data_IF_399869856008
#
_entry.id   IF_399869856008
#
_cell.length_a   1.000
_cell.length_b   1.000
_cell.length_c   1.000
_cell.angle_alpha   90.00
_cell.angle_beta   90.00
_cell.angle_gamma   90.00
#
_symmetry.space_group_name_H-M   'P 1'
#
loop_
_entity.id
_entity.type
_entity.pdbx_description
1 polymer ?
#
# COMPACT_ATOMS: atom_id res chain seq x y z
N UNK A 1 -21.72 17.97 -18.11
CA UNK A 1 -20.57 18.72 -19.51
C UNK A 1 -20.31 17.83 -20.51
N UNK A 2 -20.35 18.03 -21.76
CA UNK A 2 -20.27 16.79 -23.01
C UNK A 2 -18.98 16.41 -22.76
N UNK A 3 -18.27 15.48 -23.20
CA UNK A 3 -17.17 14.45 -22.84
C UNK A 3 -16.51 14.63 -24.40
N UNK A 4 -15.35 15.38 -24.77
CA UNK A 4 -15.10 16.37 -25.84
C UNK A 4 -14.94 14.82 -26.88
N UNK A 5 -15.23 14.79 -28.05
CA UNK A 5 -14.76 13.74 -29.31
C UNK A 5 -13.36 13.41 -28.96
N UNK A 6 -12.61 12.19 -28.68
CA UNK A 6 -11.34 11.84 -28.25
C UNK A 6 -10.92 10.87 -28.42
N UNK A 7 -9.74 10.03 -29.20
CA UNK A 7 -9.34 9.06 -29.34
C UNK A 7 -8.75 8.66 -27.83
N UNK A 8 -8.16 7.39 -27.26
CA UNK A 8 -6.98 7.01 -26.10
C UNK A 8 -6.24 6.68 -26.75
N UNK A 9 -5.29 7.61 -25.84
CA UNK A 9 -3.94 7.34 -26.20
C UNK A 9 -3.00 6.38 -24.89
N UNK A 10 -1.73 6.26 -25.20
CA UNK A 10 -1.43 5.46 -23.94
C UNK A 10 -1.99 4.02 -23.20
N UNK A 11 -1.81 3.75 -22.32
CA UNK A 11 -2.52 3.08 -21.82
C UNK A 11 -3.46 2.74 -21.14
N UNK A 12 -4.46 3.63 -21.89
CA UNK A 12 -5.62 3.70 -22.59
C UNK A 12 -6.15 2.66 -24.15
N UNK A 13 -4.98 3.70 -24.69
CA UNK A 13 -5.46 2.56 -26.23
C UNK A 13 -4.73 1.20 -25.79
N UNK A 14 -3.08 0.66 -25.17
CA UNK A 14 -2.93 -0.10 -24.97
C UNK A 14 -3.68 -1.20 -24.56
N UNK A 15 -5.29 -0.80 -23.08
CA UNK A 15 -5.88 -1.45 -22.88
C UNK A 15 -7.07 -2.17 -23.57
N UNK A 16 -7.89 -1.12 -24.45
CA UNK A 16 -8.41 -1.17 -25.66
C UNK A 16 -7.77 -2.32 -26.52
N UNK A 17 -6.64 -2.12 -27.01
CA UNK A 17 -6.08 -2.67 -28.30
C UNK A 17 -6.24 -4.36 -27.77
N UNK A 18 -5.74 -4.53 -26.88
CA UNK A 18 -5.81 -5.95 -26.25
C UNK A 18 -6.32 -6.62 -25.51
N UNK A 19 -7.71 -5.89 -25.47
CA UNK A 19 -8.61 -6.27 -24.12
C UNK A 19 -8.05 -6.83 -22.95
N UNK A 20 -7.47 -5.26 -22.41
CA UNK A 20 -6.76 -5.74 -20.75
C UNK A 20 -7.98 -4.86 -20.07
N UNK A 21 -8.61 -5.17 -18.65
CA UNK A 21 -9.28 -5.01 -17.86
C UNK A 21 -7.87 -4.68 -17.20
N UNK A 22 -7.63 -3.75 -16.56
CA UNK A 22 -6.50 -2.73 -15.18
C UNK A 22 -7.47 -2.33 -14.25
N UNK A 23 -7.12 -1.87 -13.08
CA UNK A 23 -7.67 -0.99 -12.49
C UNK A 23 -7.32 0.13 -13.03
N UNK A 24 -7.91 1.76 -12.97
CA UNK A 24 -7.68 3.12 -13.21
C UNK A 24 -6.27 3.45 -12.73
N UNK A 25 -5.81 3.95 -14.15
CA UNK A 25 -4.44 5.04 -13.70
C UNK A 25 -4.93 6.00 -13.49
N UNK A 26 -3.71 6.68 -12.38
CA UNK A 26 -3.96 8.49 -12.04
C UNK A 26 -4.13 9.07 -13.00
N UNK A 27 -3.32 8.73 -14.39
CA UNK A 27 -2.99 9.68 -15.56
C UNK A 27 -3.90 8.51 -16.58
N UNK A 28 -4.77 9.32 -17.75
CA UNK A 28 -4.83 9.16 -18.62
C UNK A 28 -4.84 9.95 -19.90
N UNK A 29 -4.49 9.72 -21.33
CA UNK A 29 -3.91 10.78 -22.04
C UNK A 29 -5.14 10.40 -23.87
N UNK A 30 -6.02 11.37 -23.93
CA UNK A 30 -6.64 11.51 -25.14
C UNK A 30 -6.79 12.49 -25.98
N UNK A 31 -6.38 12.32 -27.40
CA UNK A 31 -6.10 12.73 -28.42
C UNK A 31 -7.64 13.34 -29.46
N UNK A 32 -7.68 14.60 -29.46
CA UNK A 32 -8.88 15.49 -29.61
C UNK A 32 -8.54 15.42 -31.10
N UNK A 33 -10.03 15.41 -31.70
CA UNK A 33 -10.19 15.44 -33.45
C UNK A 33 -9.90 16.93 -33.68
N UNK A 34 -10.36 17.81 -32.96
CA UNK A 34 -9.95 19.81 -32.89
C UNK A 34 -9.49 19.89 -31.39
N UNK A 35 -8.96 21.15 -31.54
CA UNK A 35 -8.89 21.89 -30.13
C UNK A 35 -7.30 21.64 -29.45
N UNK A 36 -7.13 22.49 -28.45
CA UNK A 36 -5.84 22.67 -27.77
C UNK A 36 -5.56 22.13 -26.81
N UNK A 37 -4.50 21.80 -26.05
CA UNK A 37 -4.47 20.76 -25.19
C UNK A 37 -5.60 21.34 -23.96
N UNK A 38 -5.92 20.50 -23.00
CA UNK A 38 -6.68 20.37 -21.93
C UNK A 38 -6.39 19.28 -20.63
N UNK A 39 -6.28 19.90 -19.60
CA UNK A 39 -6.20 18.69 -18.54
C UNK A 39 -7.54 18.77 -17.69
N UNK A 40 -8.02 17.76 -17.13
CA UNK A 40 -9.12 17.85 -16.07
C UNK A 40 -8.92 16.58 -15.12
N UNK A 41 -8.52 17.48 -14.25
CA UNK A 41 -8.30 16.87 -12.56
C UNK A 41 -9.92 16.13 -11.56
N UNK A 42 -9.73 15.27 -11.06
CA UNK A 42 -10.89 14.99 -10.49
C UNK A 42 -11.37 13.64 -9.84
N UNK A 43 -10.93 13.35 -8.33
CA UNK A 43 -11.15 12.12 -7.41
C UNK A 43 -9.13 11.79 -7.61
N UNK A 44 -8.25 12.90 -7.70
CA UNK A 44 -7.05 12.62 -7.88
C UNK A 44 -6.76 11.81 -9.19
N UNK A 45 -7.87 11.90 -9.99
CA UNK A 45 -7.60 11.44 -12.12
C UNK A 45 -7.28 12.19 -12.35
N UNK A 46 -6.00 12.67 -13.50
CA UNK A 46 -5.67 13.51 -14.52
C UNK A 46 -6.60 12.50 -16.30
N UNK A 47 -6.78 13.81 -16.82
CA UNK A 47 -7.13 13.18 -17.57
C UNK A 47 -6.85 14.30 -18.85
N UNK A 48 -5.66 14.32 -19.77
CA UNK A 48 -4.86 15.08 -20.39
C UNK A 48 -5.50 15.02 -21.95
N UNK A 49 -5.80 15.77 -22.66
CA UNK A 49 -6.55 16.00 -23.88
C UNK A 49 -5.19 16.73 -24.65
N UNK A 50 -5.30 16.36 -25.36
CA UNK A 50 -3.75 16.49 -26.60
C UNK A 50 -4.41 16.86 -27.33
N UNK A 51 -3.59 18.25 -28.91
CA UNK A 51 -3.80 17.83 -30.17
C UNK A 51 -3.63 16.66 -31.01
N UNK A 52 -4.61 16.98 -32.01
CA UNK A 52 -3.80 15.73 -32.91
C UNK A 52 -2.53 15.41 -33.31
N UNK A 53 -1.77 16.78 -33.30
CA UNK A 53 -0.33 16.28 -33.84
C UNK A 53 0.33 15.81 -32.72
N UNK A 54 0.09 15.42 -31.74
CA UNK A 54 0.78 14.77 -30.43
C UNK A 54 0.55 13.32 -30.36
N UNK A 55 -0.33 12.75 -31.42
CA UNK A 55 -1.15 11.20 -31.33
C UNK A 55 0.45 10.92 -32.23
N UNK A 56 0.88 9.57 -31.12
CA UNK A 56 1.97 8.86 -31.00
C UNK A 56 1.83 7.71 -32.91
N UNK A 57 0.66 7.64 -32.72
CA UNK A 57 0.26 6.54 -33.81
C UNK A 57 -0.35 5.05 -33.66
N UNK A 58 -0.65 3.96 -33.91
CA UNK A 58 -0.91 3.19 -33.90
C UNK A 58 -0.20 1.57 -33.72
N UNK A 59 1.23 2.27 -33.56
CA UNK A 59 2.28 1.49 -32.95
C UNK A 59 1.98 0.94 -31.71
N UNK A 60 2.49 -0.37 -31.16
CA UNK A 60 2.45 -0.81 -29.90
C UNK A 60 3.40 -0.03 -29.00
N UNK A 61 4.59 -0.12 -29.60
CA UNK A 61 5.87 0.25 -28.83
C UNK A 61 6.02 1.86 -29.04
N UNK A 62 5.18 2.55 -29.99
CA UNK A 62 5.06 4.81 -29.93
C UNK A 62 4.22 4.56 -28.69
N UNK A 63 2.71 3.76 -28.93
CA UNK A 63 1.97 3.81 -27.66
C UNK A 63 3.15 3.73 -26.35
N UNK A 64 3.41 2.61 -25.85
CA UNK A 64 4.27 1.96 -24.95
C UNK A 64 5.38 3.31 -24.45
N UNK A 65 5.72 4.09 -25.45
CA UNK A 65 6.87 5.17 -24.85
C UNK A 65 6.02 6.47 -24.54
N UNK A 66 5.04 6.39 -24.87
CA UNK A 66 4.31 7.31 -25.17
C UNK A 66 3.57 7.64 -23.61
N UNK A 67 3.36 6.36 -23.36
CA UNK A 67 2.34 6.00 -22.27
C UNK A 67 3.44 6.37 -20.76
N UNK A 68 5.08 5.27 -20.96
CA UNK A 68 5.81 5.55 -20.01
C UNK A 68 6.59 7.08 -19.97
N UNK A 69 6.75 7.75 -20.99
CA UNK A 69 6.94 9.62 -20.79
C UNK A 69 5.74 10.41 -20.08
N UNK A 70 4.85 10.36 -20.33
CA UNK A 70 3.83 10.98 -20.08
C UNK A 70 2.35 10.69 -18.82
N UNK A 71 2.37 9.42 -18.78
CA UNK A 71 0.99 9.30 -18.15
C UNK A 71 2.08 7.82 -16.88
N UNK A 72 3.81 7.81 -16.47
CA UNK A 72 4.56 7.49 -15.54
C UNK A 72 4.23 5.80 -15.54
N UNK A 73 4.66 4.96 -14.52
CA UNK A 73 4.60 3.39 -14.45
C UNK A 73 3.09 3.09 -14.36
N UNK A 74 2.05 2.17 -15.02
CA UNK A 74 0.96 1.37 -14.71
C UNK A 74 1.63 0.23 -14.67
N UNK A 75 2.16 -0.81 -13.65
CA UNK A 75 2.93 -1.42 -13.62
C UNK A 75 2.03 -2.78 -13.81
N UNK A 76 0.50 -2.28 -13.37
CA UNK A 76 -0.30 -4.09 -13.59
C UNK A 76 -1.06 -4.41 -15.48
N UNK A 77 -1.19 -2.65 -15.82
CA UNK A 77 -1.46 -2.94 -17.59
C UNK A 77 -0.23 -3.61 -18.33
N UNK A 78 0.94 -3.11 -17.51
CA UNK A 78 2.57 -3.42 -18.59
C UNK A 78 2.58 -4.94 -17.97
N UNK A 79 2.48 -5.85 -16.95
CA UNK A 79 2.67 -6.94 -16.23
C UNK A 79 1.78 -7.78 -17.21
N UNK A 80 0.08 -7.70 -17.34
CA UNK A 80 -0.88 -8.06 -18.00
C UNK A 80 -0.67 -8.29 -19.89
N UNK A 81 -0.03 -7.24 -20.48
CA UNK A 81 0.32 -6.93 -21.52
C UNK A 81 1.55 -7.48 -21.81
N UNK A 82 3.05 -7.59 -20.82
CA UNK A 82 3.98 -8.07 -21.48
C UNK A 82 4.29 -9.82 -21.02
N UNK A 83 3.14 -10.12 -20.01
CA UNK A 83 2.93 -12.02 -19.66
C UNK A 83 1.96 -12.44 -20.61
N UNK A 84 1.14 -11.90 -20.85
CA UNK A 84 -0.33 -12.48 -21.83
C UNK A 84 -0.46 -12.30 -23.44
N UNK A 85 0.28 -10.87 -24.22
CA UNK A 85 0.01 -10.40 -25.15
C UNK A 85 1.58 -10.28 -26.47
N UNK A 86 2.08 -9.94 -25.02
CA UNK A 86 3.64 -9.52 -25.75
C UNK A 86 4.44 -10.47 -26.58
N UNK A 87 4.86 -10.75 -27.97
CA UNK A 87 5.70 -11.54 -29.09
C UNK A 87 7.08 -11.32 -27.97
N UNK A 88 7.84 -11.91 -27.40
CA UNK A 88 9.03 -11.77 -26.88
C UNK A 88 10.26 -11.89 -28.13
N UNK A 89 9.89 -11.86 -28.93
CA UNK A 89 10.87 -11.58 -30.57
C UNK A 89 10.49 -9.88 -30.68
N UNK A 90 9.18 -9.58 -30.82
CA UNK A 90 9.26 -8.50 -31.58
C UNK A 90 9.67 -7.40 -30.33
N UNK A 91 9.31 -7.88 -29.08
CA UNK A 91 10.18 -7.27 -27.72
C UNK A 91 11.95 -6.97 -27.62
N UNK A 92 12.72 -7.87 -28.19
CA UNK A 92 13.82 -7.82 -28.63
C UNK A 92 14.32 -7.19 -29.68
N UNK A 93 13.40 -7.53 -30.73
CA UNK A 93 13.93 -6.46 -31.88
C UNK A 93 13.82 -5.25 -31.76
N UNK A 94 12.65 -4.53 -30.97
CA UNK A 94 12.49 -3.38 -29.89
C UNK A 94 13.60 -2.41 -29.64
N UNK A 95 14.31 -3.50 -28.62
CA UNK A 95 15.47 -3.40 -27.82
C UNK A 95 16.63 -3.22 -28.73
N UNK A 96 16.88 -4.14 -29.61
CA UNK A 96 18.04 -3.87 -30.57
C UNK A 96 17.79 -2.96 -31.44
N UNK A 97 16.83 -2.09 -31.99
CA UNK A 97 16.42 -0.82 -32.57
C UNK A 97 17.35 0.27 -31.62
N UNK A 98 16.99 0.39 -29.76
CA UNK A 98 17.64 1.13 -29.28
C UNK A 98 17.99 0.64 -27.74
N UNK A 99 18.94 0.24 -28.20
CA UNK A 99 19.60 -0.39 -26.66
C UNK A 99 19.74 0.20 -25.30
N UNK A 100 19.98 1.63 -25.63
CA UNK A 100 20.48 2.46 -24.71
C UNK A 100 19.11 3.16 -23.87
N UNK A 101 17.88 3.23 -25.25
CA UNK A 101 17.04 4.14 -24.66
C UNK A 101 16.20 3.84 -23.30
N UNK A 102 15.83 4.80 -22.45
CA UNK A 102 15.05 4.93 -21.24
C UNK A 102 13.92 3.92 -21.25
N UNK A 103 13.21 3.96 -22.30
CA UNK A 103 11.51 2.81 -22.42
C UNK A 103 12.07 1.50 -22.80
N UNK A 104 13.08 1.58 -23.83
CA UNK A 104 13.60 -0.15 -24.36
C UNK A 104 13.73 -0.73 -22.73
N UNK A 105 15.25 -0.40 -22.37
CA UNK A 105 15.59 -0.67 -20.95
C UNK A 105 14.30 -0.79 -19.86
N UNK A 106 13.21 -0.23 -19.99
CA UNK A 106 12.09 -0.32 -18.59
C UNK A 106 11.90 -1.50 -19.18
N UNK A 107 11.14 -1.69 -20.40
CA UNK A 107 10.20 -2.83 -21.17
C UNK A 107 10.70 -4.19 -21.01
N UNK A 108 12.47 -4.08 -21.28
CA UNK A 108 13.07 -4.92 -20.96
C UNK A 108 13.44 -5.68 -19.49
N UNK A 109 13.54 -4.92 -18.64
CA UNK A 109 13.65 -5.39 -17.50
C UNK A 109 12.32 -5.90 -16.75
N UNK A 110 11.15 -5.44 -17.18
CA UNK A 110 10.22 -5.39 -16.44
C UNK A 110 9.28 -7.02 -17.36
N UNK A 111 9.75 -7.06 -18.40
CA UNK A 111 9.31 -8.26 -19.20
C UNK A 111 9.92 -9.54 -18.49
N UNK A 112 11.60 -9.33 -18.41
CA UNK A 112 12.29 -10.28 -17.87
C UNK A 112 11.64 -10.66 -16.48
N UNK A 113 11.45 -9.90 -15.58
CA UNK A 113 11.01 -9.80 -13.96
C UNK A 113 9.50 -10.65 -14.29
N UNK A 114 8.98 -10.27 -14.85
CA UNK A 114 7.26 -10.29 -14.64
C UNK A 114 7.12 -12.37 -15.14
N UNK A 115 7.94 -12.53 -16.61
CA UNK A 115 8.07 -13.73 -17.05
C UNK A 115 9.09 -15.20 -16.33
N UNK A 116 10.34 -14.17 -15.72
CA UNK A 116 11.42 -15.06 -15.22
C UNK A 116 12.11 -15.63 -16.44
N UNK A 117 11.83 -15.31 -17.75
CA UNK A 117 12.76 -15.62 -19.00
C UNK A 117 13.78 -14.74 -19.49
N UNK A 118 14.72 -14.56 -19.93
CA UNK A 118 15.89 -14.14 -20.73
C UNK A 118 15.45 -13.72 -22.18
N UNK A 119 15.78 -12.59 -22.40
CA UNK A 119 15.83 -12.30 -23.97
C UNK A 119 16.84 -12.25 -24.35
N UNK A 120 16.93 -12.60 -26.01
CA UNK A 120 18.44 -12.57 -26.64
C UNK A 120 18.64 -11.65 -26.70
N UNK A 121 19.19 -11.09 -25.68
CA UNK A 121 19.91 -9.73 -25.67
C UNK A 121 21.76 -9.91 -24.84
N UNK A 122 22.19 -9.07 -25.43
CA UNK A 122 23.76 -8.93 -24.36
C UNK A 122 23.64 -7.83 -23.57
N UNK A 123 24.28 -7.95 -22.46
CA UNK A 123 24.23 -6.79 -21.42
C UNK A 123 24.75 -6.12 -21.87
N UNK A 124 24.05 -4.82 -21.21
CA UNK A 124 24.47 -3.49 -21.67
C UNK A 124 26.33 -2.91 -20.54
N UNK A 125 27.14 -2.89 -21.83
CA UNK A 125 28.40 -2.56 -21.10
C UNK A 125 28.71 -0.96 -20.82
N UNK A 126 27.93 -0.18 -21.07
CA UNK A 126 27.86 1.27 -21.30
C UNK A 126 26.48 1.75 -20.91
N UNK A 127 26.30 3.27 -20.59
CA UNK A 127 25.00 3.95 -20.13
C UNK A 127 25.35 4.48 -18.65
N UNK A 128 24.05 5.56 -18.86
CA UNK A 128 23.23 5.57 -16.91
C UNK A 128 22.60 4.58 -16.33
N UNK A 129 22.93 4.12 -14.91
CA UNK A 129 21.75 3.58 -14.65
C UNK A 129 20.15 4.77 -14.91
N UNK A 130 19.33 4.19 -14.90
CA UNK A 130 18.38 4.72 -15.24
C UNK A 130 16.90 4.15 -13.73
N UNK A 131 16.44 5.16 -13.33
CA UNK A 131 15.54 4.64 -12.16
C UNK A 131 14.32 4.36 -13.09
N UNK A 132 13.63 3.03 -12.63
CA UNK A 132 12.34 2.57 -13.02
C UNK A 132 10.93 3.43 -12.26
N UNK A 133 11.18 3.90 -11.74
CA UNK A 133 10.23 4.44 -10.86
C UNK A 133 10.03 6.19 -11.02
N UNK A 134 9.60 6.77 -10.83
CA UNK A 134 10.41 8.21 -11.23
C UNK A 134 10.09 9.26 -10.21
N UNK A 135 11.33 9.16 -9.21
CA UNK A 135 11.10 9.81 -8.03
C UNK A 135 10.49 11.00 -7.29
N UNK A 136 10.43 12.07 -8.70
CA UNK A 136 9.88 13.27 -8.86
C UNK A 136 8.34 12.77 -9.20
N UNK A 137 7.62 12.05 -9.16
CA UNK A 137 6.00 11.67 -9.00
C UNK A 137 5.80 10.76 -8.07
N UNK A 138 6.81 9.92 -7.72
CA UNK A 138 6.27 8.91 -7.11
C UNK A 138 7.58 8.91 -5.73
N UNK A 139 6.93 8.12 -4.58
CA UNK A 139 7.39 7.94 -2.98
C UNK A 139 8.58 6.55 -3.85
N UNK A 140 10.12 6.28 -3.89
CA UNK A 140 10.24 5.35 -4.48
C UNK A 140 11.09 4.30 -3.12
N UNK A 141 11.24 3.13 -2.82
CA UNK A 141 12.00 2.29 -2.05
C UNK A 141 13.35 2.34 -2.44
N UNK A 142 14.52 1.47 -1.64
CA UNK A 142 15.70 1.19 -1.52
C UNK A 142 16.30 0.61 -3.19
N UNK A 143 17.21 0.87 -3.81
CA UNK A 143 17.26 1.17 -4.43
C UNK A 143 18.15 -0.29 -5.25
N UNK A 144 17.58 -1.17 -6.39
CA UNK A 144 18.45 -2.13 -6.11
C UNK A 144 18.89 -2.43 -7.79
N UNK A 145 20.18 -2.21 -8.27
CA UNK A 145 20.81 -2.17 -9.52
C UNK A 145 20.77 -3.23 -9.92
N UNK A 146 20.16 -3.14 -11.23
CA UNK A 146 20.25 -3.81 -12.19
C UNK A 146 21.08 -3.95 -13.07
N UNK A 147 22.06 -4.94 -13.08
CA UNK A 147 23.10 -4.42 -14.14
C UNK A 147 23.19 -4.98 -15.46
N UNK A 148 22.86 -5.63 -15.76
CA UNK A 148 22.08 -6.17 -17.27
C UNK A 148 21.28 -4.96 -18.05
N UNK A 149 20.35 -4.36 -18.11
CA UNK A 149 19.97 -3.23 -18.23
C UNK A 149 20.05 -1.76 -17.54
N UNK A 150 21.17 -2.25 -17.19
CA UNK A 150 21.35 -0.68 -15.85
C UNK A 150 20.49 0.02 -15.69
N UNK A 151 18.94 -0.79 -14.70
CA UNK A 151 18.28 -0.02 -13.98
C UNK A 151 18.31 0.17 -12.66
N UNK A 152 17.91 1.25 -11.23
CA UNK A 152 17.80 1.33 -10.69
C UNK A 152 16.32 0.57 -10.17
N UNK A 153 16.16 -0.73 -9.88
CA UNK A 153 14.88 -0.82 -9.46
C UNK A 153 14.70 -0.38 -7.78
N UNK A 154 13.92 0.32 -8.02
CA UNK A 154 13.22 1.79 -6.68
C UNK A 154 12.29 1.98 -6.66
N UNK A 155 11.36 0.75 -6.74
CA UNK A 155 9.50 0.27 -6.30
C UNK A 155 10.19 -0.14 -4.74
N UNK A 156 8.89 0.17 -4.38
CA UNK A 156 8.54 -0.08 -2.61
C UNK A 156 8.86 -1.41 -2.56
N UNK A 157 8.20 -2.22 -3.21
CA UNK A 157 8.06 -3.71 -2.95
C UNK A 157 9.08 -4.09 -4.11
N UNK A 158 8.91 -5.22 -5.25
CA UNK A 158 9.26 -5.81 -5.91
C UNK A 158 8.45 -6.04 -7.27
N UNK A 159 8.73 -6.40 -8.37
CA UNK A 159 8.37 -7.12 -9.72
C UNK A 159 6.58 -7.79 -9.28
N UNK A 160 6.76 -8.38 -8.02
CA UNK A 160 5.62 -9.49 -7.94
C UNK A 160 4.75 -8.88 -7.07
N UNK A 161 5.19 -7.96 -6.15
CA UNK A 161 4.04 -6.97 -5.31
C UNK A 161 4.77 -5.72 -5.59
N UNK A 162 4.34 -4.44 -5.28
CA UNK A 162 4.49 -3.22 -5.12
C UNK A 162 3.34 -2.29 -5.07
N UNK A 163 2.83 -1.66 -4.23
CA UNK A 163 1.97 -0.20 -4.11
C UNK A 163 2.67 1.00 -4.76
N UNK A 164 2.00 1.52 -4.77
CA UNK A 164 2.51 3.15 -4.90
C UNK A 164 1.80 4.15 -4.32
N UNK A 165 2.73 5.15 -4.31
CA UNK A 165 2.72 6.17 -3.27
C UNK A 165 2.90 7.25 -4.19
N UNK A 166 2.21 8.61 -4.93
CA UNK A 166 2.42 9.45 -5.08
C UNK A 166 3.42 11.11 -4.44
N UNK A 167 3.46 11.51 -5.07
CA UNK A 167 3.63 12.61 -3.51
C UNK A 167 2.64 14.22 -4.03
N UNK A 168 2.37 14.04 -5.30
CA UNK A 168 1.17 14.88 -5.44
C UNK A 168 0.22 14.23 -4.68
N UNK A 169 -0.56 15.30 -4.24
CA UNK A 169 -1.74 14.68 -3.03
C UNK A 169 -1.55 14.94 -1.78
N UNK A 170 -0.03 14.16 -1.51
CA UNK A 170 -0.23 14.46 0.02
C UNK A 170 0.49 15.63 0.84
N UNK A 171 -0.06 15.56 1.88
CA UNK A 171 0.29 17.11 2.87
C UNK A 171 1.87 16.97 3.19
N UNK A 172 2.13 18.49 3.73
CA UNK A 172 3.68 18.40 3.65
C UNK A 172 3.88 18.20 5.23
N UNK A 173 4.90 17.69 5.33
CA UNK A 173 4.88 17.21 6.58
C UNK A 173 6.14 17.16 7.07
N UNK A 174 6.88 17.31 7.96
CA UNK A 174 8.08 17.08 8.67
C UNK A 174 8.51 15.88 9.96
N UNK A 175 8.63 14.36 9.57
CA UNK A 175 9.08 13.95 10.14
C UNK A 175 9.72 13.78 11.60
N UNK A 176 10.90 14.74 11.61
CA UNK A 176 11.88 15.22 12.91
C UNK A 176 10.94 16.23 13.74
N UNK A 177 9.95 17.45 12.62
CA UNK A 177 9.67 18.16 13.72
C UNK A 177 7.92 17.09 14.37
N UNK A 178 7.72 16.32 13.73
CA UNK A 178 6.22 15.84 14.47
C UNK A 178 6.56 14.57 15.75
N UNK A 179 8.27 13.83 15.35
CA UNK A 179 8.93 13.19 16.43
C UNK A 179 9.37 14.15 17.61
N UNK A 180 9.90 15.01 17.17
CA UNK A 180 9.97 15.96 18.63
C UNK A 180 8.89 16.55 19.21
N UNK A 181 7.48 16.78 18.33
CA UNK A 181 6.26 17.22 19.20
C UNK A 181 6.00 16.37 19.88
N UNK A 182 5.85 14.82 19.48
CA UNK A 182 5.92 13.56 20.57
C UNK A 182 6.47 13.86 21.87
N UNK A 183 7.63 14.00 21.60
CA UNK A 183 8.76 14.14 22.75
C UNK A 183 8.75 15.18 23.34
N UNK A 184 8.09 16.45 23.11
CA UNK A 184 7.75 17.33 23.78
C UNK A 184 6.34 17.42 24.53
N UNK A 185 5.80 16.73 24.16
CA UNK A 185 4.38 17.35 25.03
C UNK A 185 4.39 15.90 26.07
N UNK A 186 5.49 14.73 26.25
CA UNK A 186 5.28 13.93 26.67
C UNK A 186 6.31 14.48 28.20
N UNK A 187 7.40 15.46 27.59
CA UNK A 187 8.92 15.85 28.64
C UNK A 187 7.52 17.13 29.54
N UNK A 188 6.74 17.15 28.99
CA UNK A 188 5.73 18.10 30.21
C UNK A 188 4.86 17.40 31.57
N UNK A 189 5.60 15.83 31.32
CA UNK A 189 4.86 14.93 32.31
C UNK A 189 5.81 14.08 33.08
N UNK A 190 5.40 13.99 34.53
CA UNK A 190 6.39 13.44 35.78
C UNK A 190 6.76 12.09 35.27
N UNK A 191 7.48 11.58 35.03
CA UNK A 191 8.03 9.99 34.87
C UNK A 191 6.85 8.60 35.41
N UNK A 192 6.01 9.17 36.53
CA UNK A 192 5.04 8.65 37.54
C UNK A 192 4.11 8.39 36.35
N UNK A 193 3.59 10.02 35.83
CA UNK A 193 2.18 10.20 35.18
C UNK A 193 2.47 9.75 33.83
N UNK A 194 3.84 9.81 33.08
CA UNK A 194 3.77 8.98 32.12
C UNK A 194 3.77 7.57 31.68
N UNK A 195 4.37 6.58 32.53
CA UNK A 195 4.01 5.35 32.69
C UNK A 195 2.62 5.03 32.78
N UNK A 196 1.94 5.66 33.76
CA UNK A 196 0.25 5.82 33.51
C UNK A 196 -0.13 5.84 32.62
N UNK A 197 0.01 7.09 31.59
CA UNK A 197 -0.81 7.48 30.50
C UNK A 197 -0.17 6.55 29.52
N UNK A 198 0.71 5.65 29.37
CA UNK A 198 1.03 5.21 28.27
C UNK A 198 -0.01 3.51 28.44
N UNK A 199 0.15 3.33 29.79
CA UNK A 199 -1.15 2.06 30.01
C UNK A 199 -2.06 2.75 29.56
N UNK A 200 -2.56 3.96 29.61
CA UNK A 200 -3.72 4.26 29.68
C UNK A 200 -4.37 4.39 28.00
N UNK A 201 -3.48 4.77 27.25
CA UNK A 201 -3.30 5.27 26.11
C UNK A 201 -3.39 3.83 24.73
N UNK A 202 -2.51 3.00 25.62
CA UNK A 202 -2.69 1.64 25.11
C UNK A 202 -4.26 1.09 25.10
N UNK A 203 -4.83 1.20 26.31
CA UNK A 203 -5.94 0.59 26.75
C UNK A 203 -7.09 1.73 25.79
N UNK A 204 -6.32 3.31 25.65
CA UNK A 204 -7.47 3.88 24.81
C UNK A 204 -7.64 3.16 23.53
N UNK A 205 -5.81 2.88 22.52
CA UNK A 205 -6.53 2.35 21.26
C UNK A 205 -6.87 1.16 21.11
N UNK A 206 -6.98 0.52 22.16
CA UNK A 206 -7.51 -1.16 22.12
C UNK A 206 -8.44 -1.09 22.03
N UNK A 207 -9.36 -0.29 22.81
CA UNK A 207 -10.69 -0.10 23.09
C UNK A 207 -11.61 0.89 21.70
N UNK A 208 -10.74 1.40 21.27
CA UNK A 208 -11.25 2.21 19.93
C UNK A 208 -10.96 0.69 18.65
N UNK A 209 -10.12 0.64 18.89
CA UNK A 209 -9.98 -0.39 17.57
C UNK A 209 -10.86 -1.16 17.62
N UNK A 210 -11.00 -1.70 18.89
CA UNK A 210 -11.76 -2.92 18.90
C UNK A 210 -13.62 -2.09 18.26
N UNK A 211 -14.30 -1.05 18.97
CA UNK A 211 -15.31 0.23 18.72
C UNK A 211 -15.68 -0.05 17.19
N UNK A 212 -14.21 0.43 16.62
CA UNK A 212 -13.98 0.46 14.71
C UNK A 212 -14.98 -0.54 14.33
N UNK A 213 -14.53 -1.99 15.01
CA UNK A 213 -15.43 -3.65 14.49
C UNK A 213 -16.43 -3.52 14.83
N UNK A 214 -17.06 -2.52 15.67
CA UNK A 214 -18.25 -3.06 16.34
C UNK A 214 -18.31 -4.19 17.39
N UNK A 215 -17.42 -4.25 17.95
CA UNK A 215 -17.18 -5.18 19.15
C UNK A 215 -16.87 -4.75 20.40
N UNK A 216 -17.20 -5.83 20.96
CA UNK A 216 -16.77 -5.44 22.47
C UNK A 216 -16.20 -6.84 23.68
N UNK A 217 -14.87 -6.67 23.46
CA UNK A 217 -13.87 -7.52 23.85
C UNK A 217 -14.42 -7.95 25.32
N UNK A 218 -14.00 -9.21 25.41
CA UNK A 218 -13.57 -9.70 27.10
C UNK A 218 -12.39 -9.09 27.84
N UNK A 219 -12.13 -8.24 28.75
CA UNK A 219 -11.15 -7.56 29.65
C UNK A 219 -9.76 -8.30 28.98
N UNK A 220 -9.89 -9.73 29.23
CA UNK A 220 -8.83 -10.73 28.66
C UNK A 220 -8.11 -10.28 27.72
N UNK A 221 -9.15 -10.61 26.68
CA UNK A 221 -8.69 -10.22 25.64
C UNK A 221 -8.23 -8.85 25.25
N UNK A 222 -8.93 -7.96 26.03
CA UNK A 222 -8.09 -6.14 26.13
C UNK A 222 -7.19 -6.07 26.48
N UNK A 223 -6.61 -6.88 27.34
CA UNK A 223 -5.11 -6.90 28.12
C UNK A 223 -4.05 -7.74 27.25
N UNK A 224 -4.40 -8.66 26.19
CA UNK A 224 -3.74 -9.01 25.53
C UNK A 224 -3.19 -8.46 24.32
N UNK A 225 -4.62 -8.18 24.07
CA UNK A 225 -4.22 -6.61 22.65
C UNK A 225 -2.92 -5.70 23.26
N UNK A 226 -3.84 -5.53 24.35
CA UNK A 226 -2.37 -4.36 24.89
C UNK A 226 -0.85 -4.72 25.39
N UNK A 227 -0.81 -5.53 26.02
CA UNK A 227 0.53 -6.36 26.05
C UNK A 227 1.31 -6.59 24.68
N UNK A 228 0.41 -7.08 23.05
CA UNK A 228 0.79 -7.03 21.59
C UNK A 228 1.48 -5.63 21.33
N UNK A 229 0.65 -4.63 21.35
CA UNK A 229 1.01 -3.54 21.84
C UNK A 229 2.28 -3.55 22.20
N UNK A 230 2.75 -3.52 23.04
CA UNK A 230 3.74 -2.94 24.03
C UNK A 230 4.92 -3.90 23.11
N UNK A 231 4.77 -5.21 22.75
CA UNK A 231 5.83 -5.38 22.10
C UNK A 231 6.51 -5.63 20.85
N UNK A 232 5.52 -4.39 20.36
CA UNK A 232 6.20 -3.72 18.87
C UNK A 232 7.33 -3.37 19.04
N UNK A 233 7.71 -2.72 19.55
CA UNK A 233 8.77 -1.95 20.44
C UNK A 233 9.80 -2.95 20.31
N UNK A 234 9.88 -4.08 20.10
CA UNK A 234 10.97 -5.39 20.67
C UNK A 234 10.93 -6.54 19.94
N UNK A 235 9.78 -6.87 19.04
CA UNK A 235 9.63 -7.71 18.44
C UNK A 235 9.16 -7.38 16.99
N UNK A 236 9.71 -8.06 16.51
CA UNK A 236 9.16 -8.30 14.60
C UNK A 236 8.30 -9.12 14.50
N UNK A 237 7.15 -8.25 13.83
CA UNK A 237 5.52 -8.63 13.37
C UNK A 237 5.52 -8.91 12.00
N UNK A 238 6.63 -8.12 11.38
CA UNK A 238 6.37 -8.54 9.68
C UNK A 238 7.49 -10.08 9.16
N UNK A 239 6.78 -11.03 9.87
CA UNK A 239 6.65 -12.76 9.09
C UNK A 239 5.32 -13.36 9.22
N UNK A 240 4.88 -14.31 8.90
CA UNK A 240 4.22 -15.28 8.52
C UNK A 240 3.76 -15.65 9.97
N UNK A 241 4.72 -16.20 10.81
CA UNK A 241 4.54 -17.12 12.15
C UNK A 241 3.63 -16.07 13.41
N UNK A 242 4.53 -14.70 13.20
CA UNK A 242 4.30 -14.01 14.42
C UNK A 242 2.72 -12.91 13.72
N UNK A 243 2.57 -12.89 12.53
CA UNK A 243 1.13 -12.42 12.39
C UNK A 243 0.15 -13.58 12.52
N UNK A 244 0.49 -15.01 12.17
CA UNK A 244 -0.48 -15.94 12.44
C UNK A 244 -1.13 -16.19 14.09
N UNK A 245 0.45 -15.75 14.96
CA UNK A 245 0.02 -15.79 16.25
C UNK A 245 -0.82 -14.77 16.72
N UNK A 246 0.23 -13.41 16.39
CA UNK A 246 -1.03 -12.16 16.79
C UNK A 246 -2.62 -12.21 16.34
N UNK A 247 -2.94 -13.10 15.37
CA UNK A 247 -4.68 -13.14 14.68
C UNK A 247 -4.42 -14.32 15.44
N UNK A 248 -4.19 -15.11 16.10
CA UNK A 248 -5.35 -16.16 16.84
C UNK A 248 -5.04 -15.83 18.38
N UNK A 249 -4.44 -14.88 18.91
CA UNK A 249 -4.62 -14.03 20.18
C UNK A 249 -6.04 -12.85 20.09
N UNK A 250 -6.01 -12.27 19.36
CA UNK A 250 -6.88 -11.28 19.03
C UNK A 250 -8.10 -11.54 18.68
N UNK A 251 -8.11 -12.48 17.77
CA UNK A 251 -9.68 -13.15 17.49
C UNK A 251 -10.39 -14.18 18.28
N UNK A 252 -11.62 -14.72 18.35
CA UNK A 252 -12.79 -15.57 18.71
C UNK A 252 -12.01 -17.41 18.41
N UNK A 253 -11.73 -17.34 19.38
CA UNK A 253 -10.87 -18.92 19.29
C UNK A 253 -11.59 -20.16 18.12
N UNK A 254 -12.67 -19.76 17.53
CA UNK A 254 -13.18 -20.29 16.23
C UNK A 254 -12.87 -19.92 14.83
N UNK A 255 -12.75 -18.86 15.25
CA UNK A 255 -11.81 -17.76 13.76
C UNK A 255 -10.32 -17.76 13.70
N UNK A 256 -9.65 -18.82 14.57
CA UNK A 256 -8.35 -18.44 14.82
C UNK A 256 -7.65 -19.50 13.65
N UNK A 257 -6.99 -18.78 12.65
CA UNK A 257 -5.82 -19.20 11.42
C UNK A 257 -4.86 -20.62 11.90
N UNK A 258 -4.73 -21.38 11.70
CA UNK A 258 -3.31 -21.70 11.57
C UNK A 258 -2.41 -21.27 10.47
N UNK A 259 -2.31 -20.71 9.72
CA UNK A 259 -1.77 -19.90 8.67
C UNK A 259 -2.51 -18.76 7.70
N UNK A 260 -2.43 -18.71 6.58
CA UNK A 260 -3.31 -17.96 5.58
C UNK A 260 -4.58 -18.56 5.28
N UNK A 261 -5.52 -17.83 4.99
CA UNK A 261 -7.07 -18.38 4.65
C UNK A 261 -6.95 -19.04 3.09
N UNK A 262 -5.68 -19.16 2.94
CA UNK A 262 -5.39 -20.00 1.45
C UNK A 262 -5.61 -21.08 1.98
N UNK A 263 -5.04 -21.51 2.97
CA UNK A 263 -4.82 -23.02 3.66
C UNK A 263 -6.57 -23.57 3.90
N UNK A 264 -7.48 -23.10 4.32
CA UNK A 264 -8.46 -22.79 4.24
C UNK A 264 -9.31 -23.16 2.82
N UNK A 265 -8.77 -22.20 2.18
CA UNK A 265 -10.06 -22.21 0.47
C UNK A 265 -11.00 -21.29 0.99
N UNK A 266 -10.69 -20.15 1.98
CA UNK A 266 -12.07 -19.34 2.33
C UNK A 266 -11.98 -18.12 0.55
N UNK A 267 -12.75 -17.65 0.65
CA UNK A 267 -13.08 -16.52 -0.34
C UNK A 267 -13.95 -15.43 1.13
N UNK A 268 -13.32 -14.72 0.83
CA UNK A 268 -13.89 -13.66 1.92
C UNK A 268 -14.33 -12.49 1.20
N UNK A 269 -15.50 -11.56 1.74
CA UNK A 269 -15.72 -10.49 1.19
C UNK A 269 -16.14 -9.72 2.34
N UNK A 270 -16.15 -8.17 2.27
CA UNK A 270 -17.03 -7.22 3.26
C UNK A 270 -17.75 -6.91 2.83
N UNK A 271 -19.26 -6.67 3.21
CA UNK A 271 -20.52 -6.39 3.14
C UNK A 271 -21.97 -5.94 4.00
N UNK A 272 -22.81 -5.22 3.89
CA UNK A 272 -23.47 -5.11 4.76
C UNK A 272 -24.93 -5.92 4.17
N UNK A 273 -25.44 -6.74 4.90
CA UNK A 273 -26.80 -7.49 4.81
C UNK A 273 -28.30 -6.15 4.66
N UNK A 274 -28.38 -5.98 3.26
CA UNK A 274 -30.00 -4.72 3.32
C UNK A 274 -31.41 -5.50 3.51
N UNK A 275 -31.60 -6.94 3.04
CA UNK A 275 -32.40 -7.73 3.66
C UNK A 275 -32.02 -9.42 3.69
N UNK A 276 -33.16 -10.21 3.69
CA UNK A 276 -32.76 -11.88 4.03
C UNK A 276 -32.44 -11.98 2.56
N UNK A 277 -31.14 -12.93 2.22
CA UNK A 277 -30.36 -12.70 1.15
C UNK A 277 -30.28 -11.70 0.55
N UNK A 278 -30.00 -10.39 0.62
CA UNK A 278 -29.90 -9.57 0.07
C UNK A 278 -28.46 -8.59 0.59
N UNK A 279 -27.48 -9.13 -0.20
CA UNK A 279 -26.49 -8.75 0.38
C UNK A 279 -25.72 -7.39 -0.33
N UNK A 280 -24.92 -6.53 0.46
CA UNK A 280 -24.21 -5.38 -0.54
C UNK A 280 -22.83 -5.42 -0.49
N UNK A 281 -22.31 -6.15 -1.43
CA UNK A 281 -20.85 -6.26 -1.12
C UNK A 281 -20.30 -5.11 -1.11
N UNK A 282 -18.88 -4.91 -0.60
CA UNK A 282 -18.54 -2.99 -0.71
C UNK A 282 -17.02 -3.69 -0.92
N UNK A 283 -16.51 -4.80 -0.69
CA UNK A 283 -15.33 -5.25 -1.22
C UNK A 283 -14.85 -6.56 -1.04
N UNK A 284 -14.47 -7.26 -1.71
CA UNK A 284 -13.93 -9.05 -2.07
C UNK A 284 -12.84 -8.99 -2.00
N UNK A 285 -12.11 -9.80 -1.08
CA UNK A 285 -10.66 -10.00 -1.12
C UNK A 285 -10.25 -11.25 -2.05
N UNK A 286 -8.70 -11.05 -2.00
CA UNK A 286 -8.07 -12.09 -3.28
C UNK A 286 -7.97 -13.20 -3.25
N UNK A 287 -8.70 -13.94 -4.41
CA UNK A 287 -8.71 -15.42 -4.08
C UNK A 287 -7.50 -16.38 -3.45
N UNK A 288 -8.03 -17.50 -2.66
CA UNK A 288 -7.25 -17.93 -1.62
C UNK A 288 -6.27 -18.41 -2.32
N UNK A 289 -6.45 -18.71 -3.54
CA UNK A 289 -4.97 -19.84 -4.05
C UNK A 289 -4.33 -18.41 -4.74
N UNK A 290 -4.77 -17.13 -5.20
CA UNK A 290 -3.80 -15.79 -5.33
C UNK A 290 -2.61 -15.66 -3.54
N UNK A 291 -3.36 -15.79 -2.38
CA UNK A 291 -3.02 -15.56 -1.66
C UNK A 291 -1.60 -15.38 -1.15
N UNK A 292 -1.01 -16.82 -1.00
CA UNK A 292 0.46 -16.90 -1.05
C UNK A 292 1.39 -16.47 -1.56
N UNK A 293 0.92 -16.26 -2.89
CA UNK A 293 1.99 -15.61 -3.84
C UNK A 293 2.42 -13.45 -3.16
N UNK A 294 1.10 -13.09 -3.03
CA UNK A 294 0.75 -11.74 -2.58
C UNK A 294 1.48 -11.49 -1.56
N UNK A 295 0.83 -12.45 -0.53
CA UNK A 295 1.65 -12.30 1.15
C UNK A 295 3.25 -12.02 1.14
N UNK A 296 3.59 -13.10 0.36
CA UNK A 296 5.00 -13.80 0.23
C UNK A 296 5.89 -12.18 0.01
N UNK A 297 5.19 -11.37 -1.81
CA UNK A 297 5.79 -10.25 -2.03
C UNK A 297 5.37 -9.14 -0.96
N UNK A 298 4.67 -9.05 -0.35
CA UNK A 298 3.88 -8.16 0.98
C UNK A 298 4.76 -8.37 1.68
N UNK A 299 4.86 -9.44 2.57
CA UNK A 299 6.07 -9.47 3.78
C UNK A 299 7.72 -9.07 3.03
N UNK A 300 8.08 -9.26 1.88
CA UNK A 300 9.11 -8.61 1.43
C UNK A 300 9.25 -7.41 1.35
N UNK A 301 8.14 -6.76 1.00
CA UNK A 301 8.22 -5.30 0.51
C UNK A 301 7.73 -4.79 1.80
N UNK A 302 7.33 -4.61 3.15
CA UNK A 302 7.15 -4.86 4.35
C UNK A 302 8.76 -4.85 4.72
N UNK A 303 9.39 -5.59 5.10
CA UNK A 303 10.99 -5.40 5.17
C UNK A 303 11.51 -5.10 4.88
N UNK A 304 11.47 -4.39 3.30
CA UNK A 304 12.43 -3.36 2.70
C UNK A 304 12.20 -2.13 3.22
N UNK A 305 10.89 -1.39 3.90
CA UNK A 305 10.46 -0.61 3.76
C UNK A 305 10.86 -0.07 5.46
N UNK A 306 11.23 -1.08 6.54
CA UNK A 306 10.94 -0.69 7.79
C UNK A 306 12.78 -1.25 7.94
N UNK A 307 13.62 -2.00 7.42
CA UNK A 307 14.44 -2.22 7.49
C UNK A 307 15.93 -0.83 7.36
N UNK A 308 15.80 -0.26 8.30
CA UNK A 308 16.49 0.89 8.58
C UNK A 308 18.27 1.02 9.12
N UNK A 309 18.54 -0.37 9.23
CA UNK A 309 19.74 -0.60 9.69
C UNK A 309 21.39 -0.12 9.03
N UNK A 310 21.82 0.73 10.00
CA UNK A 310 22.75 0.59 10.18
C UNK A 310 23.60 -0.39 10.80
N UNK A 311 24.23 -1.14 10.30
CA UNK A 311 25.13 -2.73 10.72
C UNK A 311 26.72 -2.24 11.04
N UNK A 312 25.99 -2.42 12.23
CA UNK A 312 27.73 -2.22 13.52
C UNK A 312 27.47 -3.71 14.38
N UNK A 313 27.73 -4.62 13.82
CA UNK A 313 29.62 -5.36 13.42
C UNK A 313 29.52 -6.54 13.60
N UNK A 314 30.30 -6.64 12.69
CA UNK A 314 30.22 -7.98 11.77
C UNK A 314 31.10 -8.98 12.47
N UNK A 315 31.02 -10.37 11.79
CA UNK A 315 31.00 -11.61 11.46
C UNK A 315 31.14 -11.81 10.70
N UNK A 316 32.35 -12.25 9.73
CA UNK A 316 32.05 -12.82 8.11
C UNK A 316 32.35 -11.79 7.24
N UNK A 317 32.74 -12.17 5.91
CA UNK A 317 32.98 -11.65 4.94
C UNK A 317 31.93 -11.01 3.63
N UNK A 318 30.55 -10.05 4.27
CA UNK A 318 30.22 -9.65 2.95
C UNK A 318 29.41 -8.54 3.56
N UNK A 319 30.19 -7.14 2.89
CA UNK A 319 29.89 -5.46 3.43
C UNK A 319 28.81 -5.09 2.76
N UNK A 320 27.55 -5.37 3.50
CA UNK A 320 26.27 -4.97 2.93
C UNK A 320 26.10 -4.00 3.54
N UNK A 321 26.52 -2.51 2.46
CA UNK A 321 26.42 -1.32 2.94
C UNK A 321 24.72 -1.00 2.57
N UNK A 322 23.96 -1.28 3.18
CA UNK A 322 22.00 -1.00 2.87
C UNK A 322 22.33 1.02 3.52
N UNK A 323 21.94 1.57 2.34
CA UNK A 323 21.44 2.38 2.49
C UNK A 323 20.01 2.81 2.93
N UNK A 324 19.80 3.44 4.20
CA UNK A 324 18.87 3.68 5.18
C UNK A 324 17.35 4.18 4.01
N UNK A 325 16.41 3.75 4.07
CA UNK A 325 15.71 3.54 3.50
C UNK A 325 14.94 5.39 3.18
N UNK A 326 15.43 6.11 1.69
CA UNK A 326 14.42 7.15 1.99
C UNK A 326 12.90 7.72 2.01
N UNK A 327 12.27 6.34 1.99
CA UNK A 327 11.05 6.55 2.54
C UNK A 327 11.14 6.47 3.91
N UNK A 328 9.72 7.70 4.52
CA UNK A 328 9.31 8.23 5.54
C UNK A 328 8.40 7.12 6.36
N UNK A 329 8.81 6.97 7.80
CA UNK A 329 7.84 6.15 8.45
C UNK A 329 6.64 6.12 8.24
N UNK A 330 6.23 7.55 8.31
CA UNK A 330 4.47 7.84 7.89
C UNK A 330 4.08 6.83 6.60
N UNK A 331 4.72 7.31 5.70
CA UNK A 331 4.35 6.27 4.32
C UNK A 331 4.65 4.74 4.44
N UNK A 332 5.49 4.32 5.20
CA UNK A 332 6.15 2.93 5.43
C UNK A 332 4.70 2.61 6.34
N UNK A 333 4.45 2.78 7.39
CA UNK A 333 2.99 2.44 8.05
C UNK A 333 2.22 2.70 7.65
N UNK A 334 1.59 3.77 6.54
CA UNK A 334 0.14 3.38 5.94
C UNK A 334 0.50 2.80 4.91
N UNK A 335 1.41 2.63 3.63
CA UNK A 335 1.46 1.67 3.17
C UNK A 335 1.60 0.04 3.31
N UNK A 336 2.15 -0.37 4.51
CA UNK A 336 2.19 -1.81 5.09
C UNK A 336 1.05 -2.09 5.77
N UNK A 337 0.05 -1.06 6.28
CA UNK A 337 -0.79 -1.26 7.16
C UNK A 337 -1.96 -0.68 5.76
N UNK A 338 -2.12 -0.36 5.23
CA UNK A 338 -3.20 -0.89 4.07
C UNK A 338 -3.53 -1.44 3.00
N UNK A 339 -1.73 -2.14 2.65
CA UNK A 339 -1.99 -3.16 1.79
C UNK A 339 -1.79 -4.55 2.39
N UNK A 340 -1.66 -4.52 3.48
CA UNK A 340 -2.30 -5.70 4.59
C UNK A 340 -4.30 -5.72 4.55
N UNK A 341 -4.69 -4.80 4.96
CA UNK A 341 -6.11 -4.59 5.27
C UNK A 341 -6.54 -5.24 3.64
N UNK A 342 -5.96 -4.66 2.37
CA UNK A 342 -6.53 -5.43 1.29
C UNK A 342 -6.21 -6.21 0.81
N UNK A 343 -5.03 -7.09 1.45
CA UNK A 343 -5.00 -8.29 1.18
C UNK A 343 -5.47 -9.30 2.07
N UNK A 344 -6.16 -9.06 3.05
CA UNK A 344 -7.17 -9.38 4.04
C UNK A 344 -6.75 -11.25 4.25
N UNK A 345 -5.57 -11.15 4.59
CA UNK A 345 -4.92 -12.16 4.48
C UNK A 345 -6.11 -13.99 5.53
N UNK A 346 -6.81 -13.42 6.92
CA UNK A 346 -6.83 -13.86 7.80
C UNK A 346 -8.62 -14.29 7.40
N UNK A 347 -9.26 -15.20 8.05
CA UNK A 347 -11.07 -14.73 8.18
C UNK A 347 -11.67 -13.67 8.68
N UNK A 348 -10.90 -13.35 10.23
CA UNK A 348 -11.34 -12.55 11.29
C UNK A 348 -9.87 -12.28 11.60
N UNK A 349 -10.11 -10.45 12.19
CA UNK A 349 -8.76 -9.93 12.55
C UNK A 349 -7.98 -8.85 11.86
N UNK A 350 -8.64 -9.12 10.21
CA UNK A 350 -7.81 -8.19 9.39
C UNK A 350 -7.86 -6.81 9.72
N UNK A 351 -8.79 -6.26 10.15
CA UNK A 351 -9.13 -4.56 10.39
C UNK A 351 -8.07 -4.20 11.83
N UNK A 352 -8.08 -4.87 12.72
CA UNK A 352 -7.30 -4.90 14.12
C UNK A 352 -5.67 -5.63 13.98
N UNK A 353 -5.46 -6.12 13.13
CA UNK A 353 -4.12 -6.70 12.67
C UNK A 353 -3.79 -5.23 11.54
N UNK A 354 -4.42 -4.52 10.86
CA UNK A 354 -3.54 -3.12 10.00
C UNK A 354 -3.72 -2.23 10.89
N UNK A 355 -4.30 -2.18 12.12
CA UNK A 355 -4.03 -0.47 13.10
C UNK A 355 -2.83 -1.37 13.85
N UNK A 356 -2.38 -2.88 14.19
CA UNK A 356 -1.66 -3.11 14.68
C UNK A 356 -0.17 -2.70 14.14
N UNK A 357 -0.21 -3.21 12.92
CA UNK A 357 0.48 -2.88 12.31
C UNK A 357 1.00 -1.50 11.27
N UNK A 358 0.26 -0.73 11.28
CA UNK A 358 0.31 0.87 11.82
C UNK A 358 1.64 1.48 12.85
N UNK A 359 0.72 0.53 13.97
CA UNK A 359 1.93 1.20 15.28
C UNK A 359 2.99 0.38 15.02
N UNK A 360 3.33 -1.36 15.03
CA UNK A 360 4.69 -1.63 14.76
C UNK A 360 5.32 -1.07 14.11
N UNK A 361 4.96 -0.53 12.87
CA UNK A 361 5.89 0.42 12.11
C UNK A 361 6.71 2.07 12.25
N UNK A 362 5.64 2.46 13.21
CA UNK A 362 6.15 3.47 14.23
C UNK A 362 7.18 3.33 14.72
N UNK A 363 6.48 2.14 15.80
CA UNK A 363 7.75 1.78 17.02
C UNK A 363 8.66 1.52 16.55
N UNK A 364 9.03 0.22 15.35
CA UNK A 364 10.01 -0.39 14.56
C UNK A 364 11.13 1.23 14.91
N UNK A 365 10.46 2.00 13.72
CA UNK A 365 11.47 3.04 13.20
C UNK A 365 11.67 4.30 14.51
N UNK A 366 11.39 3.90 15.77
CA UNK A 366 11.34 4.70 16.90
C UNK A 366 10.38 5.98 16.40
N UNK A 367 9.44 6.44 15.79
CA UNK A 367 8.92 7.05 15.67
C UNK A 367 8.00 7.48 17.09
N UNK A 368 8.62 8.65 17.71
CA UNK A 368 8.51 9.27 19.30
C UNK A 368 9.33 8.15 20.58
N UNK A 369 9.10 8.70 21.86
CA UNK A 369 9.47 8.26 22.63
C UNK A 369 9.44 6.69 22.79
N UNK A 370 10.50 5.75 23.52
CA UNK A 370 10.35 4.50 23.45
C UNK A 370 8.92 3.94 24.30
N UNK A 371 8.31 2.94 24.48
CA UNK A 371 6.85 2.63 24.77
C UNK A 371 5.68 3.96 24.56
N UNK A 372 5.78 4.77 24.26
CA UNK A 372 4.54 5.29 23.44
C UNK A 372 3.51 4.83 22.55
N UNK A 373 2.54 5.21 22.50
CA UNK A 373 1.63 4.28 21.39
C UNK A 373 0.59 5.94 21.00
N UNK A 374 0.31 5.89 20.31
CA UNK A 374 -0.59 7.45 19.46
C UNK A 374 -1.38 6.96 19.40
N UNK A 375 -2.96 6.96 20.06
CA UNK A 375 -4.20 6.55 20.29
C UNK A 375 -4.98 6.64 18.78
N UNK A 376 -4.19 6.86 17.94
CA UNK A 376 -4.77 6.83 15.72
C UNK A 376 -6.34 6.26 16.12
N UNK A 377 -6.29 4.92 16.41
CA UNK A 377 -7.83 4.54 15.99
C UNK A 377 -8.89 5.59 16.95
N UNK A 378 -8.42 6.57 18.25
CA UNK A 378 -9.24 7.25 18.56
C UNK A 378 -9.76 8.30 17.12
N UNK A 379 -8.94 8.86 16.68
CA UNK A 379 -9.05 9.49 15.53
C UNK A 379 -9.52 9.37 14.52
N UNK A 380 -9.75 7.78 13.84
CA UNK A 380 -10.29 7.44 13.31
C UNK A 380 -11.98 6.77 13.34
N UNK A 381 -12.00 6.64 14.73
CA UNK A 381 -13.34 6.39 15.35
C UNK A 381 -14.22 8.32 15.26
N UNK A 382 -13.48 9.00 15.32
CA UNK A 382 -14.10 10.33 15.40
C UNK A 382 -13.93 10.91 13.78
N UNK A 383 -13.50 9.88 13.07
CA UNK A 383 -13.41 10.63 11.42
C UNK A 383 -13.94 9.62 10.55
N UNK A 384 -15.06 8.51 10.60
CA UNK A 384 -15.08 7.63 9.65
C UNK A 384 -15.34 8.14 8.32
N UNK A 385 -15.66 9.04 7.97
CA UNK A 385 -16.12 9.05 6.66
C UNK A 385 -14.40 9.09 5.66
N UNK A 386 -14.00 10.00 6.59
CA UNK A 386 -12.18 10.13 6.06
C UNK A 386 -11.57 8.56 5.94
N UNK A 387 -12.24 7.59 6.84
CA UNK A 387 -11.64 6.38 6.67
C UNK A 387 -12.28 5.33 6.00
N UNK A 388 -13.23 5.88 5.37
CA UNK A 388 -14.35 5.26 4.55
C UNK A 388 -13.25 5.76 3.13
N UNK A 389 -13.51 6.85 3.17
CA UNK A 389 -12.76 7.26 1.56
C UNK A 389 -11.22 6.53 1.31
N UNK A 390 -10.59 6.58 2.48
CA UNK A 390 -9.29 5.89 2.22
C UNK A 390 -9.59 4.16 1.66
N UNK A 391 -10.29 3.89 2.14
CA UNK A 391 -10.71 1.76 1.78
C UNK A 391 -11.53 1.91 0.84
N UNK A 392 -12.47 2.90 0.12
CA UNK A 392 -13.11 3.32 -0.57
C UNK A 392 -12.27 3.75 -2.15
N UNK A 393 -10.96 4.30 -1.95
CA UNK A 393 -10.23 4.53 -3.07
C UNK A 393 -10.07 3.52 -3.61
N UNK A 394 -9.89 2.26 -3.25
CA UNK A 394 -9.13 1.11 -4.08
C UNK A 394 -10.43 0.16 -4.07
N UNK A 395 -11.42 -0.27 -2.99
CA UNK A 395 -12.78 -0.89 -2.97
C UNK A 395 -13.77 -0.51 -4.02
N UNK A 396 -14.02 0.77 -4.21
CA UNK A 396 -14.75 0.94 -5.24
C UNK A 396 -14.88 0.89 -6.26
N UNK A 397 -13.21 1.10 -7.02
CA UNK A 397 -13.07 0.75 -8.74
C UNK A 397 -12.53 -0.62 -8.73
N UNK A 398 -12.11 -1.77 -8.14
CA UNK A 398 -11.72 -3.17 -7.57
C UNK A 398 -13.51 -3.61 -7.98
N UNK A 399 -14.49 -3.21 -6.80
CA UNK A 399 -15.57 -4.09 -7.07
C UNK A 399 -15.96 -3.99 -8.53
N UNK A 400 -16.15 -2.51 -9.29
CA UNK A 400 -16.46 -2.27 -10.91
C UNK A 400 -15.89 -3.49 -11.47
N UNK A 401 -15.14 -4.90 -11.33
CA UNK A 401 -14.01 -5.54 -12.10
C UNK A 401 -13.93 -6.93 -11.63
N UNK A 402 -14.78 -6.88 -10.23
CA UNK A 402 -14.58 -8.37 -9.46
C UNK A 402 -15.86 -8.62 -9.75
N UNK A 403 -15.89 -9.86 -10.77
CA UNK A 403 -17.28 -10.79 -10.98
C UNK A 403 -17.31 -11.51 -9.71
N UNK A 404 -18.27 -12.29 -9.41
CA UNK A 404 -18.60 -13.02 -8.27
C UNK A 404 -20.05 -13.54 -7.91
N UNK A 405 -20.03 -14.64 -7.59
CA UNK A 405 -21.47 -15.31 -6.85
C UNK A 405 -21.57 -15.40 -5.90
N UNK A 406 -22.39 -15.49 -5.22
CA UNK A 406 -22.87 -15.67 -3.66
C UNK A 406 -23.93 -16.62 -3.77
N UNK A 407 -23.63 -17.96 -2.94
CA UNK A 407 -24.51 -19.35 -2.86
C UNK A 407 -25.69 -19.05 -1.77
N UNK A 408 -26.35 -20.32 -1.64
CA UNK A 408 -27.75 -19.75 -0.89
C UNK A 408 -27.17 -19.89 0.65
N UNK A 409 -25.89 -19.67 0.68
CA UNK A 409 -25.62 -19.61 2.21
C UNK A 409 -24.74 -18.14 2.35
N UNK A 410 -24.96 -17.28 1.22
CA UNK A 410 -24.29 -15.97 1.05
C UNK A 410 -22.46 -16.41 1.09
N UNK A 411 -22.32 -17.50 0.40
CA UNK A 411 -20.35 -17.60 0.45
C UNK A 411 -19.98 -17.05 -0.68
N UNK A 412 -19.50 -16.58 -1.10
CA UNK A 412 -18.84 -15.76 -2.05
C UNK A 412 -18.12 -16.50 -3.08
N UNK A 413 -17.70 -16.96 -4.67
CA UNK A 413 -16.84 -17.19 -5.36
C UNK A 413 -16.87 -16.11 -5.99
N UNK A 414 -15.48 -15.83 -6.21
CA UNK A 414 -15.12 -14.45 -7.59
C UNK A 414 -14.48 -15.86 -8.46
N UNK A 415 -15.47 -15.00 -9.54
CA UNK A 415 -15.14 -16.13 -10.88
C UNK A 415 -13.98 -15.81 -11.70
N UNK A 416 -13.44 -14.40 -11.87
CA UNK A 416 -12.51 -13.27 -12.95
C UNK A 416 -11.18 -13.53 -12.27
N UNK A 417 -10.70 -13.28 -12.80
CA UNK A 417 -8.68 -13.18 -12.79
C UNK A 417 -8.81 -11.83 -11.91
N UNK A 418 -8.26 -12.11 -10.52
CA UNK A 418 -8.29 -10.62 -9.66
C UNK A 418 -6.79 -10.40 -9.28
N UNK A 419 -6.11 -11.63 -9.03
CA UNK A 419 -4.96 -11.09 -8.37
C UNK A 419 -4.05 -10.17 -8.68
N UNK A 420 -3.76 -9.78 -9.87
CA UNK A 420 -3.05 -8.52 -10.46
C UNK A 420 -3.70 -7.20 -9.87
N UNK A 421 -5.01 -7.04 -9.37
CA UNK A 421 -5.71 -5.67 -9.09
C UNK A 421 -5.06 -5.77 -7.38
N UNK A 422 -4.10 -6.54 -6.84
CA UNK A 422 -3.65 -6.42 -5.17
C UNK A 422 -2.37 -6.15 -5.69
N UNK A 423 -1.69 -6.18 -6.97
CA UNK A 423 -0.40 -6.39 -6.27
C UNK A 423 0.34 -4.80 -6.20
N UNK A 424 -0.48 -4.10 -7.08
CA UNK A 424 0.03 -2.67 -7.71
C UNK A 424 -0.49 -1.54 -6.48
N UNK A 425 -1.59 -1.52 -5.63
CA UNK A 425 -2.12 -0.78 -5.13
C UNK A 425 -2.04 0.77 -5.30
N UNK A 426 -2.72 1.56 -5.39
CA UNK A 426 -2.30 3.33 -5.65
C UNK A 426 -3.00 3.23 -3.96
N UNK A 427 -2.02 3.35 -3.40
CA UNK A 427 -2.00 4.08 -1.71
C UNK A 427 -1.88 5.38 -1.50
N UNK A 428 -1.91 6.30 -2.35
CA UNK A 428 -1.34 7.51 -2.32
C UNK A 428 -2.75 8.40 -1.33
N UNK A 429 -4.00 8.18 -1.59
CA UNK A 429 -4.97 8.76 -0.65
C UNK A 429 -4.84 8.40 0.52
N UNK A 430 -4.99 6.47 0.75
CA UNK A 430 -5.12 6.31 1.77
C UNK A 430 -3.54 6.51 2.81
N UNK A 431 -2.46 7.07 2.19
CA UNK A 431 -1.37 7.51 2.53
C UNK A 431 -1.83 9.12 3.48
N UNK A 432 -2.30 9.62 2.17
CA UNK A 432 -2.63 10.98 2.84
C UNK A 432 -3.18 11.01 4.02
N UNK A 433 -4.29 10.28 4.00
CA UNK A 433 -5.20 10.45 5.24
C UNK A 433 -4.76 10.08 6.14
N UNK A 434 -4.01 8.83 6.48
CA UNK A 434 -3.06 8.18 7.60
C UNK A 434 -1.83 9.61 7.86
N UNK A 435 -1.64 9.83 7.34
CA UNK A 435 -0.60 11.30 7.42
C UNK A 435 -1.19 12.47 8.56
N UNK A 436 -2.64 12.44 8.00
CA UNK A 436 -3.16 13.75 8.51
C UNK A 436 -3.90 12.84 9.80
N UNK A 437 -4.41 11.81 9.65
CA UNK A 437 -4.84 11.24 11.49
C UNK A 437 -3.75 11.16 12.13
N UNK A 438 -2.24 10.57 11.97
CA UNK A 438 -1.22 10.81 12.58
C UNK A 438 -0.97 12.20 13.39
N UNK A 439 -1.20 13.38 12.28
CA UNK A 439 -0.65 14.64 12.49
C UNK A 439 -1.81 15.31 13.77
N UNK A 440 -3.10 14.98 13.50
CA UNK A 440 -4.05 15.49 14.23
C UNK A 440 -4.09 14.55 16.03
N UNK A 441 -3.63 13.37 15.68
CA UNK A 441 -3.45 12.43 16.89
C UNK A 441 -2.38 13.55 17.71
N UNK A 442 -1.31 13.79 16.92
CA UNK A 442 0.03 14.31 17.60
C UNK A 442 -0.18 15.49 18.35
N UNK A 443 -1.11 16.01 17.42
CA UNK A 443 -1.24 17.68 17.57
C UNK A 443 -2.81 18.26 18.74
N UNK A 444 -3.81 17.29 18.67
CA UNK A 444 -4.76 17.11 19.67
C UNK A 444 -5.48 15.87 20.62
N UNK A 445 -5.04 14.98 19.92
CA UNK A 445 -5.66 14.08 20.74
C UNK A 445 -4.78 13.62 22.15
N UNK A 446 -3.55 13.36 21.40
CA UNK A 446 -2.50 13.21 22.59
C UNK A 446 -2.71 14.27 23.75
N UNK A 447 -2.49 15.15 23.15
CA UNK A 447 -2.66 16.30 24.65
C UNK A 447 -3.66 16.57 25.31
N UNK A 448 -5.10 16.13 24.39
CA UNK A 448 -6.27 16.22 25.25
C UNK A 448 -6.15 15.00 26.26
N UNK A 449 -6.16 14.00 25.96
CA UNK A 449 -5.97 12.41 26.53
C UNK A 449 -4.56 12.59 27.93
N UNK A 450 -3.64 13.48 27.78
CA UNK A 450 -2.72 13.34 28.57
C UNK A 450 -3.67 14.26 29.74
N UNK A 451 -3.76 15.46 29.31
CA UNK A 451 -4.71 16.48 30.14
C UNK A 451 -6.17 15.60 30.93
N UNK A 452 -6.48 15.10 30.48
CA UNK A 452 -7.62 14.50 30.48
C UNK A 452 -7.23 13.23 31.77
N UNK A 453 -6.02 12.55 31.66
CA UNK A 453 -5.87 11.43 33.20
C UNK A 453 -4.90 12.84 34.04
N UNK A 454 -4.24 13.30 33.85
CA UNK A 454 -4.07 14.32 34.76
C UNK A 454 -4.93 14.95 36.15
N UNK A 455 -6.21 15.51 35.07
CA UNK A 455 -7.75 16.30 35.61
C UNK A 455 -8.13 15.03 36.43
N UNK A 456 -8.15 13.93 35.99
CA UNK A 456 -8.76 12.65 36.74
C UNK A 456 -8.35 12.37 37.97
N UNK A 457 -6.71 12.62 38.03
CA UNK A 457 -5.88 12.11 39.05
C UNK A 457 -6.63 13.12 39.91
N UNK A 458 -6.08 14.51 39.79
CA UNK A 458 -6.21 15.38 40.66
C UNK A 458 -7.42 15.35 41.41
N UNK A 459 -8.68 14.94 40.91
CA UNK A 459 -10.06 14.59 41.43
C UNK A 459 -10.10 13.23 42.43
N UNK A 460 -9.00 12.20 42.01
CA UNK A 460 -9.16 11.01 42.89
C UNK A 460 -8.41 11.11 44.03
N UNK A 461 -7.17 11.97 44.12
CA UNK A 461 -6.67 12.71 45.08
C UNK A 461 -7.46 13.62 46.29
N UNK A 462 -8.03 14.02 45.52
CA UNK A 462 -9.37 14.74 46.61
C UNK A 462 -10.17 14.01 47.68
#
# INVERSE_FOLDING_TARGET
MDTPESKPLGYAWLAERFDLVTMPHWKESRSLSKGARRIIERDGRVIEYLPAAQDPGDGVFEQLEFALRREGLHLELLRKLLKTKMDPLELTDYVRTRPTGRYARILWHLFEGFNGERLDLPDLKQGNYIDLLDPEIYVTGPVRKQKRQRINANLLGTGNFSPFVRWKGLPKWDEDEMKQRCTSIIGEYSPEIFERAVRYLYAKESKSSYEIERETPSQKREEVFIGLLEQAWHRQFLNKEALVELQQVIVDPRFANNGWRSESGEQIYVGETLAPDVERVHFAGPKPEDLDELMTGFLKMSNLLVDRILKVKLLEKDLMFRTPTGVSTLVAAAVISFAFNFLHPFSDGNGRIHRFLLHHVLAHNHFGPEGIILPVSAVILNRPREYDQALESFSKPLMQRVEYILDDRMRMTVTNDTADFYRYIDLTEATRITIEFIRETIETELPAELRFLTAYDEIRRE
#
